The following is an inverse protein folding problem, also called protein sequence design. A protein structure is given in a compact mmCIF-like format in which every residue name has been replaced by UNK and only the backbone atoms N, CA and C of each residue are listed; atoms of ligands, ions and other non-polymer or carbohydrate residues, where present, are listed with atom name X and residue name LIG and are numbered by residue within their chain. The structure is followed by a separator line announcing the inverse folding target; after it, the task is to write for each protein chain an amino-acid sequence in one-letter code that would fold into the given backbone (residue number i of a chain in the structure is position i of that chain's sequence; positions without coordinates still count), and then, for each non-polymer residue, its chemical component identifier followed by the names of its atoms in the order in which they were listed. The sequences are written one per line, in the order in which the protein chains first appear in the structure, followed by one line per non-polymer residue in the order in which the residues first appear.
data_IF_556061993959
#
_entry.id   IF_556061993959
#
_cell.length_a   1.000
_cell.length_b   1.000
_cell.length_c   1.000
_cell.angle_alpha   90.00
_cell.angle_beta   90.00
_cell.angle_gamma   90.00
#
_symmetry.space_group_name_H-M   'P 1'
#
loop_
_entity.id
_entity.type
_entity.pdbx_description
1 polymer ?
#
# COMPACT_ATOMS: atom_id res chain seq x y z
N UNK A 1 -2.52 12.81 12.79
CA UNK A 1 -3.20 12.16 11.93
C UNK A 1 -3.35 12.48 10.58
N UNK A 2 -1.67 12.49 9.66
CA UNK A 2 -1.52 12.63 8.97
C UNK A 2 -0.13 11.88 8.31
N UNK A 3 0.32 11.31 8.49
CA UNK A 3 1.76 10.41 8.19
C UNK A 3 1.04 9.25 7.07
N UNK A 4 -0.23 9.21 7.46
CA UNK A 4 -0.40 7.42 6.25
C UNK A 4 -0.87 8.30 5.08
N UNK A 5 -1.62 9.12 4.49
CA UNK A 5 -1.44 9.91 2.79
C UNK A 5 -0.18 9.88 2.25
N UNK A 6 0.80 10.07 3.52
CA UNK A 6 2.03 10.44 2.90
C UNK A 6 3.24 9.25 2.59
N UNK A 7 2.74 7.80 3.31
CA UNK A 7 3.25 6.66 3.07
C UNK A 7 3.10 6.17 2.34
N UNK A 8 1.91 6.34 1.05
CA UNK A 8 1.42 5.93 0.37
C UNK A 8 1.82 6.36 -1.04
N UNK A 9 1.98 7.34 -1.07
CA UNK A 9 2.77 8.32 -2.10
C UNK A 9 4.02 8.21 -2.05
N UNK A 10 4.57 7.76 -1.02
CA UNK A 10 6.61 7.82 -0.94
C UNK A 10 6.46 6.40 -1.00
N UNK A 11 5.54 5.57 -1.52
CA UNK A 11 5.90 4.17 -1.97
C UNK A 11 6.19 4.22 -3.48
N UNK A 12 7.67 3.60 -3.77
CA UNK A 12 8.08 3.22 -5.34
C UNK A 12 6.69 3.26 -5.81
N UNK A 13 6.10 3.24 -6.97
CA UNK A 13 5.42 2.78 -8.03
C UNK A 13 3.88 2.71 -7.46
N UNK A 14 3.38 3.68 -6.53
CA UNK A 14 2.11 4.01 -5.78
C UNK A 14 1.77 4.90 -6.63
N UNK A 15 1.12 5.55 -6.99
CA UNK A 15 0.59 6.37 -7.98
C UNK A 15 -0.32 6.84 -6.87
N UNK A 16 -1.13 8.33 -7.40
CA UNK A 16 -2.28 8.49 -7.01
C UNK A 16 -3.77 7.46 -6.97
N UNK A 17 -3.95 7.22 -8.38
CA UNK A 17 -4.87 6.32 -8.58
C UNK A 17 -4.53 5.38 -7.68
N UNK A 18 -3.13 4.26 -7.76
CA UNK A 18 -2.78 2.98 -7.26
C UNK A 18 -3.44 3.24 -5.53
N UNK A 19 -2.97 4.32 -5.02
CA UNK A 19 -3.25 4.96 -3.75
C UNK A 19 -4.88 4.50 -3.46
N UNK A 20 -5.51 5.71 -4.53
CA UNK A 20 -6.74 5.69 -3.87
C UNK A 20 -7.90 3.63 -4.29
N UNK A 21 -7.60 3.61 -5.11
CA UNK A 21 -7.73 1.95 -5.17
C UNK A 21 -7.60 1.28 -4.14
N UNK A 22 -6.22 1.37 -3.42
CA UNK A 22 -5.51 0.23 -2.23
C UNK A 22 -6.62 1.07 -1.15
N UNK A 23 -6.54 2.04 -0.96
CA UNK A 23 -7.37 2.76 0.57
C UNK A 23 -9.00 2.29 0.19
N UNK A 24 -9.57 2.79 -1.19
CA UNK A 24 -11.07 2.25 -1.11
C UNK A 24 -10.66 1.03 -1.22
N UNK A 25 -9.88 -0.64 -1.63
CA UNK A 25 -10.57 -1.64 -1.50
C UNK A 25 -10.10 -2.50 -0.32
N UNK A 26 -9.29 -1.42 0.91
CA UNK A 26 -8.42 -1.69 2.11
C UNK A 26 -9.73 -1.32 3.46
N UNK A 27 -9.98 -0.50 2.66
CA UNK A 27 -10.96 0.35 3.78
C UNK A 27 -10.16 1.73 4.72
N UNK A 28 -8.99 1.66 4.13
CA UNK A 28 -8.30 2.76 5.33
C UNK A 28 -6.81 2.60 4.34
N UNK A 29 -5.60 4.02 4.25
CA UNK A 29 -4.50 3.29 4.36
C UNK A 29 -3.49 2.48 5.41
N UNK A 30 -4.11 2.71 6.56
CA UNK A 30 -3.25 1.20 7.72
C UNK A 30 -3.55 0.18 7.35
N UNK A 31 -4.92 0.17 7.00
CA UNK A 31 -5.25 -1.10 6.36
C UNK A 31 -4.63 -1.72 5.21
N UNK A 32 -4.27 -1.29 4.31
CA UNK A 32 -3.43 -1.10 3.00
C UNK A 32 -2.30 -1.15 3.31
N UNK A 33 -1.59 -0.93 4.59
CA UNK A 33 -0.30 -1.94 4.92
C UNK A 33 -0.15 -3.34 5.98
N UNK A 34 -1.48 -3.10 6.24
CA UNK A 34 -1.88 -4.20 7.37
C UNK A 34 -2.20 -5.47 6.56
N UNK A 35 -2.78 -5.16 5.04
CA UNK A 35 -3.30 -6.49 4.01
C UNK A 35 -2.23 -7.24 4.15
N UNK A 36 -2.73 -8.54 3.58
CA UNK A 36 -1.78 -9.30 3.09
C UNK A 36 -1.48 -9.76 1.78
N UNK A 37 -0.03 -10.01 1.18
CA UNK A 37 0.15 -10.11 -0.47
C UNK A 37 -1.41 -10.92 -0.85
N UNK A 38 -1.99 -11.03 -0.78
CA UNK A 38 -3.26 -11.70 -1.35
C UNK A 38 -4.63 -10.82 -1.69
N UNK A 39 -4.44 -10.12 -0.74
CA UNK A 39 -5.70 -9.41 -0.76
C UNK A 39 -4.75 -7.91 -1.59
N UNK A 40 -3.65 -7.78 -1.37
CA UNK A 40 -3.40 -6.77 -2.71
C UNK A 40 -3.30 -7.18 -4.11
N UNK A 41 -2.82 -8.23 -4.12
CA UNK A 41 -3.18 -9.09 -5.46
C UNK A 41 -4.27 -9.11 -6.21
N UNK A 42 -5.25 -9.48 -5.70
CA UNK A 42 -6.79 -9.18 -5.79
C UNK A 42 -7.25 -7.45 -6.72
N UNK A 43 -6.40 -6.48 -6.12
CA UNK A 43 -6.75 -5.40 -6.77
C UNK A 43 -6.39 -5.11 -7.75
N UNK A 44 -7.18 -4.70 -9.01
CA UNK A 44 -6.88 -4.60 -10.64
C UNK A 44 -5.63 -3.14 -10.32
N UNK A 45 -4.74 -3.72 -11.35
CA UNK A 45 -3.52 -2.32 -11.48
C UNK A 45 -2.88 -2.45 -10.18
N UNK A 46 -2.67 -3.65 -9.47
CA UNK A 46 -1.47 -3.67 -8.38
C UNK A 46 -0.60 -5.24 -8.73
N UNK A 47 0.70 -4.57 -8.97
CA UNK A 47 1.38 -5.56 -9.25
C UNK A 47 2.37 -6.34 -8.21
N UNK A 48 2.81 -7.97 -8.52
CA UNK A 48 3.67 -7.82 -7.31
C UNK A 48 4.88 -7.52 -7.19
N UNK A 49 5.00 -6.53 -8.29
CA UNK A 49 6.39 -5.66 -7.72
C UNK A 49 6.09 -5.34 -6.71
N UNK A 50 4.70 -3.86 -6.72
CA UNK A 50 4.24 -3.47 -5.98
C UNK A 50 4.13 -3.89 -5.09
N UNK A 51 3.65 -4.90 -4.45
CA UNK A 51 3.06 -5.22 -3.28
C UNK A 51 4.01 -5.84 -2.67
N UNK A 52 5.42 -6.18 -3.33
CA UNK A 52 6.61 -6.26 -2.72
C UNK A 52 7.15 -5.11 -2.08
N UNK A 53 7.37 -4.16 -2.77
CA UNK A 53 7.75 -3.03 -2.50
C UNK A 53 7.01 -2.14 -1.47
N UNK A 54 5.71 -2.82 -0.75
CA UNK A 54 4.72 -2.30 -0.02
C UNK A 54 5.07 -2.74 1.37
N UNK A 55 5.37 -4.25 1.05
CA UNK A 55 5.48 -5.43 2.37
C UNK A 55 7.01 -4.62 2.56
N UNK A 56 7.49 -4.76 1.78
CA UNK A 56 9.01 -4.50 2.06
C UNK A 56 9.72 -2.89 2.88
N UNK A 57 8.61 -1.71 2.20
CA UNK A 57 9.03 -0.65 3.12
C UNK A 57 8.84 -0.75 4.82
N UNK A 58 7.50 -1.73 4.97
CA UNK A 58 6.80 -1.49 6.33
C UNK A 58 7.70 -2.18 7.02
N UNK A 59 9.15 -3.03 6.14
CA UNK A 59 9.98 -4.28 7.45
C UNK A 59 10.77 -3.10 7.99
N UNK A 60 10.71 -1.98 7.28
CA UNK A 60 11.92 -0.72 7.50
C UNK A 60 11.56 0.19 9.10
N UNK A 61 10.62 0.08 9.54
CA UNK A 61 9.65 1.03 10.26
C UNK A 61 9.39 0.22 11.46
N UNK A 62 10.29 -0.94 11.75
CA UNK A 62 10.34 -2.05 12.96
C UNK A 62 11.57 -1.68 13.35
N UNK A 63 12.25 -0.84 14.09
CA UNK A 63 13.64 -0.67 14.64
C UNK A 63 13.59 0.65 15.55
#
# INVERSE_FOLDING_TARGET
MLLQQIALTLLPGVGNVTGKKLIAYCGGVEAVFKQKREALEKIPGIGEKLINSILNHFVFRQA
#
